data_IF_046707892301
#
_entry.id   IF_046707892301
#
_cell.length_a   1.000
_cell.length_b   1.000
_cell.length_c   1.000
_cell.angle_alpha   90.00
_cell.angle_beta   90.00
_cell.angle_gamma   90.00
#
_symmetry.space_group_name_H-M   'P 1'
#
loop_
_entity.id
_entity.type
_entity.pdbx_description
1 polymer ?
#
# COMPACT_ATOMS: atom_id res chain seq x y z
N UNK A 1 -22.94 -2.19 -26.63
CA UNK A 1 -21.29 -3.12 -25.97
C UNK A 1 -21.83 -2.46 -24.15
N UNK A 2 -20.97 -3.76 -23.18
CA UNK A 2 -21.11 -3.51 -22.09
C UNK A 2 -20.70 -1.76 -21.48
N UNK A 3 -20.03 -1.13 -22.41
CA UNK A 3 -19.68 0.51 -22.07
C UNK A 3 -20.19 1.51 -23.26
N UNK A 4 -21.69 1.34 -23.70
CA UNK A 4 -22.50 1.91 -24.33
C UNK A 4 -22.92 2.71 -23.70
N UNK A 5 -22.10 4.26 -23.09
CA UNK A 5 -22.36 5.07 -22.16
C UNK A 5 -23.13 6.45 -22.74
N UNK A 6 -24.05 6.92 -22.88
CA UNK A 6 -24.21 8.22 -23.76
C UNK A 6 -23.34 9.11 -22.92
N UNK A 7 -22.83 9.96 -24.23
CA UNK A 7 -22.16 11.32 -23.76
C UNK A 7 -23.23 12.26 -22.39
N UNK A 8 -21.88 12.97 -21.43
CA UNK A 8 -22.94 13.41 -20.75
C UNK A 8 -23.80 14.31 -21.07
N UNK A 9 -23.23 15.37 -21.98
CA UNK A 9 -24.30 16.48 -22.19
C UNK A 9 -26.10 15.68 -22.89
N UNK A 10 -25.75 14.96 -23.51
CA UNK A 10 -27.16 14.26 -23.90
C UNK A 10 -28.05 13.68 -22.59
N UNK A 11 -27.26 13.06 -21.26
CA UNK A 11 -28.05 12.24 -20.50
C UNK A 11 -28.22 14.09 -19.71
N UNK A 12 -27.69 15.19 -20.10
CA UNK A 12 -27.85 16.11 -19.21
C UNK A 12 -29.06 16.95 -19.77
N UNK A 13 -29.32 17.29 -21.29
CA UNK A 13 -30.23 17.14 -21.65
C UNK A 13 -31.49 16.63 -21.33
N UNK A 14 -31.58 14.88 -21.28
CA UNK A 14 -32.70 14.41 -21.28
C UNK A 14 -33.33 14.43 -20.03
N UNK A 15 -32.51 14.26 -18.91
CA UNK A 15 -32.82 14.62 -17.34
C UNK A 15 -33.71 16.35 -17.38
N UNK A 16 -32.78 17.08 -17.98
CA UNK A 16 -33.52 18.68 -18.32
C UNK A 16 -35.20 18.58 -18.59
N UNK A 17 -35.22 17.38 -19.96
CA UNK A 17 -36.61 17.62 -20.68
C UNK A 17 -37.39 16.35 -19.81
N UNK A 18 -36.52 15.34 -19.58
CA UNK A 18 -37.88 14.33 -18.68
C UNK A 18 -37.86 14.22 -17.21
N UNK A 19 -37.02 14.42 -16.79
CA UNK A 19 -36.71 14.88 -15.26
C UNK A 19 -36.05 14.00 -14.72
N UNK A 20 -36.08 12.26 -15.54
CA UNK A 20 -35.32 11.03 -15.07
C UNK A 20 -34.24 10.50 -16.16
N UNK A 21 -33.37 9.43 -15.55
CA UNK A 21 -32.43 9.51 -16.51
C UNK A 21 -32.88 7.66 -16.45
N UNK A 22 -32.78 7.44 -17.61
CA UNK A 22 -33.17 5.81 -18.03
C UNK A 22 -32.04 5.01 -16.78
N UNK A 23 -32.91 3.95 -16.11
CA UNK A 23 -31.73 2.99 -15.03
C UNK A 23 -31.02 2.32 -15.56
N UNK A 24 -31.19 2.01 -17.04
CA UNK A 24 -29.96 0.92 -17.30
C UNK A 24 -28.76 1.72 -17.10
N UNK A 25 -28.66 3.22 -18.03
CA UNK A 25 -27.89 4.15 -17.94
C UNK A 25 -27.16 4.23 -16.96
N UNK A 26 -27.89 4.80 -15.24
CA UNK A 26 -27.46 4.53 -14.38
C UNK A 26 -26.73 3.53 -13.90
N UNK A 27 -27.08 2.21 -13.81
CA UNK A 27 -26.63 1.32 -13.80
C UNK A 27 -25.21 0.73 -14.27
N UNK A 28 -25.70 1.11 -15.03
CA UNK A 28 -23.63 1.15 -16.61
C UNK A 28 -22.58 2.12 -15.86
N UNK A 29 -23.08 3.02 -15.70
CA UNK A 29 -22.32 4.27 -14.92
C UNK A 29 -21.63 4.35 -13.34
N UNK A 30 -22.50 3.37 -12.46
CA UNK A 30 -22.03 3.46 -10.91
C UNK A 30 -21.60 1.86 -11.18
N UNK A 31 -22.06 0.91 -12.09
CA UNK A 31 -21.08 -0.10 -12.24
C UNK A 31 -19.32 0.03 -12.53
N UNK A 32 -19.46 1.26 -13.91
CA UNK A 32 -17.88 1.47 -14.10
C UNK A 32 -16.89 2.14 -13.02
N UNK A 33 -17.62 3.06 -12.35
CA UNK A 33 -17.38 3.57 -10.99
C UNK A 33 -16.82 2.75 -9.56
N UNK A 34 -17.46 1.31 -9.76
CA UNK A 34 -17.59 0.63 -8.90
C UNK A 34 -16.23 -0.27 -8.88
N UNK A 35 -16.23 -0.66 -10.21
CA UNK A 35 -15.38 -1.37 -11.12
C UNK A 35 -14.03 -0.07 -10.83
N UNK A 36 -13.84 0.76 -11.03
CA UNK A 36 -12.57 0.98 -10.88
C UNK A 36 -12.38 1.82 -9.62
N UNK A 37 -13.15 2.17 -9.14
CA UNK A 37 -12.66 2.25 -7.71
C UNK A 37 -12.10 0.72 -6.91
N UNK A 38 -12.75 -0.36 -7.17
CA UNK A 38 -12.32 -1.44 -7.06
C UNK A 38 -11.01 -1.98 -7.04
N UNK A 39 -10.50 -1.49 -8.63
CA UNK A 39 -8.84 -1.92 -8.92
C UNK A 39 -8.20 -0.30 -7.95
N UNK A 40 -8.47 0.45 -8.06
CA UNK A 40 -7.52 1.57 -6.62
C UNK A 40 -7.54 0.99 -5.67
N UNK A 41 -8.60 0.35 -5.34
CA UNK A 41 -8.65 -0.02 -3.70
C UNK A 41 -8.18 -1.17 -3.04
N UNK A 42 -8.11 -1.62 -4.47
CA UNK A 42 -7.36 -3.58 -4.50
C UNK A 42 -5.96 -3.28 -4.79
N UNK A 43 -5.44 -2.33 -5.42
CA UNK A 43 -3.82 -1.53 -5.56
C UNK A 43 -4.07 -1.03 -4.19
N UNK A 44 -4.09 -0.44 -3.51
CA UNK A 44 -4.23 0.18 -1.91
C UNK A 44 -3.75 -0.95 -1.51
N UNK A 45 -4.65 -1.84 -1.49
CA UNK A 45 -4.92 -3.03 -0.43
C UNK A 45 -3.68 -3.84 -0.51
N UNK A 46 -3.27 -4.11 -2.22
CA UNK A 46 -2.24 -4.71 -2.12
C UNK A 46 -0.70 -4.35 -1.72
N UNK A 47 -0.51 -2.83 -1.77
CA UNK A 47 0.46 -2.13 -1.44
C UNK A 47 0.78 -2.41 0.32
N UNK A 48 -0.07 -2.18 1.11
CA UNK A 48 -0.51 -2.40 2.56
C UNK A 48 -0.14 -3.12 2.95
N UNK A 49 -0.46 -4.69 2.30
CA UNK A 49 -0.19 -6.25 2.81
C UNK A 49 1.09 -6.23 1.99
N UNK A 50 1.72 -5.62 1.49
CA UNK A 50 3.28 -6.24 1.01
C UNK A 50 4.13 -5.09 2.46
N UNK A 51 3.81 -3.99 2.88
CA UNK A 51 3.94 -3.37 4.14
C UNK A 51 4.07 -4.01 5.39
N UNK A 52 2.73 -4.60 5.64
CA UNK A 52 2.62 -5.24 6.84
C UNK A 52 3.46 -6.59 6.72
N UNK A 53 3.69 -7.06 5.33
CA UNK A 53 4.46 -8.40 5.24
C UNK A 53 5.76 -8.21 5.79
N UNK A 54 6.52 -6.95 5.08
CA UNK A 54 7.78 -6.75 5.39
C UNK A 54 7.83 -6.35 7.03
N UNK A 55 6.89 -5.69 7.88
CA UNK A 55 6.74 -5.02 9.03
C UNK A 55 7.37 -3.63 9.11
N UNK A 56 7.05 -2.90 8.15
CA UNK A 56 7.85 -1.72 8.00
C UNK A 56 6.80 -0.88 7.15
N UNK A 57 6.37 0.66 7.65
CA UNK A 57 5.64 1.70 7.65
C UNK A 57 5.72 2.56 6.23
N UNK A 58 4.74 2.84 6.28
CA UNK A 58 4.55 3.69 4.80
C UNK A 58 5.36 4.86 4.90
N UNK A 59 5.88 5.32 6.07
CA UNK A 59 6.74 6.93 6.37
C UNK A 59 8.40 6.01 6.07
N UNK A 60 9.09 5.07 6.59
CA UNK A 60 10.08 3.92 6.68
C UNK A 60 10.13 3.91 5.41
N UNK A 61 9.65 3.54 4.43
CA UNK A 61 9.47 3.29 3.38
C UNK A 61 10.13 4.36 2.30
N UNK A 62 9.12 5.42 2.66
CA UNK A 62 9.08 7.10 2.04
C UNK A 62 11.08 7.57 2.19
N UNK A 63 11.59 6.97 3.81
CA UNK A 63 12.40 7.59 3.96
C UNK A 63 13.71 7.00 3.59
N UNK A 64 13.47 5.34 3.63
CA UNK A 64 14.23 3.97 2.59
C UNK A 64 14.78 4.50 1.29
N UNK A 65 13.28 5.24 0.52
CA UNK A 65 12.78 5.27 -0.72
C UNK A 65 14.13 6.45 -1.41
N UNK A 66 14.24 7.71 0.02
CA UNK A 66 14.77 9.25 -0.58
C UNK A 66 15.94 8.72 0.05
N UNK A 67 16.30 8.37 0.74
CA UNK A 67 17.91 7.72 0.74
C UNK A 67 18.36 6.91 0.04
N UNK A 68 17.74 6.31 -0.86
CA UNK A 68 18.15 5.54 -2.18
C UNK A 68 18.12 6.22 -3.06
N UNK A 69 17.21 7.08 -3.72
CA UNK A 69 17.48 8.31 -4.88
C UNK A 69 18.61 8.79 -4.36
N UNK A 70 18.68 9.94 -3.35
CA UNK A 70 20.03 10.46 -3.10
C UNK A 70 21.59 9.87 -3.18
N UNK A 71 21.37 8.56 -2.90
CA UNK A 71 22.66 7.53 -3.37
C UNK A 71 22.85 7.55 -4.66
N UNK A 72 21.18 7.04 -5.51
CA UNK A 72 21.62 6.98 -6.92
C UNK A 72 21.61 8.35 -7.60
N UNK A 73 21.40 9.40 -7.25
CA UNK A 73 22.07 10.34 -7.64
C UNK A 73 23.08 11.22 -7.88
N UNK A 74 23.43 10.82 -6.29
CA UNK A 74 25.12 11.16 -6.31
C UNK A 74 26.09 10.32 -7.27
N UNK A 75 25.84 8.81 -7.37
CA UNK A 75 26.45 7.95 -8.10
C UNK A 75 26.62 8.77 -9.32
N UNK A 76 25.54 8.80 -10.45
CA UNK A 76 25.24 9.39 -11.02
C UNK A 76 25.99 10.27 -11.83
N UNK A 77 26.46 11.74 -10.95
CA UNK A 77 27.04 12.59 -11.17
C UNK A 77 28.26 12.75 -11.02
N UNK A 78 28.88 11.53 -10.73
CA UNK A 78 29.99 11.01 -10.46
C UNK A 78 31.19 11.81 -9.19
N UNK A 79 29.95 11.85 -8.07
CA UNK A 79 30.79 12.64 -6.97
C UNK A 79 30.97 11.83 -5.78
N UNK A 80 31.00 10.25 -6.31
CA UNK A 80 31.76 9.13 -5.45
C UNK A 80 33.19 8.81 -5.37
N UNK A 81 33.64 8.76 -4.12
CA UNK A 81 35.00 8.22 -3.78
C UNK A 81 35.16 7.35 -4.20
N UNK A 82 36.17 6.85 -5.32
CA UNK A 82 36.84 5.38 -5.72
C UNK A 82 36.65 4.50 -4.22
N UNK A 83 36.71 4.85 -3.06
CA UNK A 83 36.57 3.95 -1.73
C UNK A 83 35.63 4.00 -1.46
N UNK A 84 34.26 4.15 -1.99
CA UNK A 84 33.26 3.68 -1.70
C UNK A 84 33.11 2.53 -2.80
N UNK A 85 33.83 1.56 -2.93
CA UNK A 85 33.79 0.39 -3.98
C UNK A 85 33.13 -0.85 -3.21
N UNK A 86 33.34 -1.36 -2.02
CA UNK A 86 32.60 -2.50 -1.34
C UNK A 86 30.79 -1.52 -0.90
N UNK A 87 30.03 -1.62 -2.21
CA UNK A 87 28.69 -0.94 -1.87
C UNK A 87 28.16 -2.46 -0.89
N UNK A 88 28.33 -2.55 0.37
CA UNK A 88 27.23 -2.87 1.33
C UNK A 88 26.01 -2.13 0.89
N UNK A 89 25.70 -2.09 0.27
CA UNK A 89 24.14 -1.39 0.18
C UNK A 89 23.70 -1.73 2.08
N UNK A 90 23.54 -0.38 2.67
CA UNK A 90 23.30 -0.68 4.21
C UNK A 90 22.16 -1.64 4.05
N UNK A 91 22.67 -2.81 4.77
CA UNK A 91 21.69 -3.84 4.84
C UNK A 91 20.50 -3.52 6.05
N UNK A 92 19.57 -2.41 5.58
CA UNK A 92 18.48 -1.73 6.52
C UNK A 92 17.59 -3.32 7.13
N UNK A 93 18.23 -4.28 8.10
CA UNK A 93 17.55 -4.79 8.59
C UNK A 93 16.56 -4.28 9.22
N UNK A 94 15.01 -4.15 8.82
CA UNK A 94 13.90 -3.91 9.57
C UNK A 94 14.15 -4.50 10.80
N UNK A 95 14.47 -3.33 11.95
CA UNK A 95 14.28 -4.45 13.15
C UNK A 95 12.90 -4.60 13.44
N UNK A 96 11.95 -4.54 12.92
CA UNK A 96 10.85 -4.66 13.18
C UNK A 96 10.04 -5.69 12.54
N UNK A 97 11.02 -6.49 11.22
CA UNK A 97 10.84 -7.43 10.11
C UNK A 97 11.03 -8.70 11.18
N UNK A 98 9.97 -9.80 11.60
CA UNK A 98 10.13 -10.45 12.43
C UNK A 98 9.53 -11.85 11.46
N UNK A 99 9.56 -11.54 9.81
CA UNK A 99 9.07 -12.68 9.39
C UNK A 99 7.57 -12.18 8.68
N UNK A 100 6.92 -12.96 7.31
CA UNK A 100 5.81 -12.59 6.95
C UNK A 100 4.59 -12.76 8.24
N UNK A 101 4.91 -14.32 8.56
CA UNK A 101 3.45 -14.33 9.12
C UNK A 101 3.69 -13.55 10.54
N UNK A 102 4.78 -13.37 11.74
CA UNK A 102 4.42 -12.78 12.71
C UNK A 102 3.99 -11.34 12.63
N UNK A 103 4.52 -10.88 11.39
CA UNK A 103 4.42 -9.42 10.66
C UNK A 103 2.50 -9.72 10.95
N UNK A 104 2.32 -10.46 10.18
CA UNK A 104 0.61 -10.49 10.12
C UNK A 104 -0.03 -10.44 11.75
N UNK A 105 0.39 -11.47 12.22
CA UNK A 105 -0.63 -11.97 13.51
C UNK A 105 0.14 -10.63 14.19
N UNK A 106 1.07 -10.23 14.26
CA UNK A 106 1.33 -8.68 15.55
C UNK A 106 -0.11 -7.56 14.69
N UNK A 107 -0.14 -7.78 13.68
CA UNK A 107 -1.52 -6.32 12.84
C UNK A 107 -3.04 -7.35 13.46
N UNK A 108 -2.93 -8.64 12.57
CA UNK A 108 -4.55 -8.85 13.11
C UNK A 108 -4.65 -9.99 14.07
N UNK A 109 -3.83 -10.15 14.62
CA UNK A 109 -3.97 -10.89 15.79
C UNK A 109 -3.89 -12.38 14.96
N UNK A 110 -4.40 -13.18 16.15
CA UNK A 110 -3.96 -14.96 15.59
C UNK A 110 -5.47 -15.78 14.86
N UNK A 111 -6.59 -14.55 15.38
CA UNK A 111 -7.63 -14.98 14.89
C UNK A 111 -8.23 -14.41 13.53
N UNK A 112 -8.06 -14.66 12.28
CA UNK A 112 -8.37 -14.34 11.52
C UNK A 112 -9.90 -13.80 10.95
N UNK A 113 -10.47 -14.41 11.62
CA UNK A 113 -12.35 -13.79 11.35
C UNK A 113 -12.32 -12.69 12.08
N UNK A 114 -11.58 -12.01 12.84
CA UNK A 114 -11.54 -10.54 13.55
C UNK A 114 -11.04 -9.40 12.22
N UNK A 115 -10.49 -9.87 10.92
CA UNK A 115 -9.98 -9.16 10.42
C UNK A 115 -11.48 -8.31 9.33
N UNK A 116 -12.66 -8.67 9.34
CA UNK A 116 -13.31 -8.93 8.86
C UNK A 116 -14.32 -7.89 9.54
N UNK A 117 -14.15 -7.56 11.11
CA UNK A 117 -15.09 -6.83 12.09
C UNK A 117 -13.97 -5.92 12.67
N UNK A 118 -14.57 -4.61 12.53
CA UNK A 118 -13.61 -3.21 13.15
C UNK A 118 -13.55 -3.56 14.75
N UNK A 119 -13.54 -4.74 15.23
CA UNK A 119 -13.13 -4.90 16.54
C UNK A 119 -11.61 -4.57 16.79
N UNK A 120 -11.07 -3.72 18.28
CA UNK A 120 -9.75 -3.62 18.50
C UNK A 120 -9.66 -4.82 18.98
N UNK A 121 -8.13 -4.89 18.42
CA UNK A 121 -7.70 -6.37 18.52
C UNK A 121 -6.75 -5.54 19.74
N UNK A 122 -6.18 -6.38 21.12
CA UNK A 122 -5.08 -5.79 22.47
C UNK A 122 -4.03 -6.63 21.51
N UNK A 123 -3.10 -5.62 20.49
CA UNK A 123 -1.88 -6.22 20.20
C UNK A 123 -1.01 -6.95 21.22
N UNK A 124 -0.17 -7.85 20.88
CA UNK A 124 1.04 -8.16 21.54
C UNK A 124 2.07 -7.37 21.76
N UNK A 125 2.68 -7.18 22.50
CA UNK A 125 3.82 -6.66 23.26
C UNK A 125 4.57 -6.47 21.95
N UNK A 126 5.30 -5.06 21.79
CA UNK A 126 6.23 -5.13 20.39
C UNK A 126 7.27 -6.35 20.87
N UNK A 127 7.89 -6.49 19.82
CA UNK A 127 9.05 -7.47 19.90
C UNK A 127 9.89 -6.67 20.07
N UNK A 128 11.01 -7.09 21.35
CA UNK A 128 12.60 -6.23 21.73
C UNK A 128 13.27 -7.48 21.15
N UNK A 129 14.31 -7.28 20.11
CA UNK A 129 15.21 -8.77 19.48
C UNK A 129 16.02 -8.32 21.34
N UNK A 130 16.08 -9.33 21.97
CA UNK A 130 17.35 -8.87 23.21
C UNK A 130 18.63 -9.42 21.95
N UNK A 131 19.38 -7.91 21.66
CA UNK A 131 21.03 -8.33 21.67
C UNK A 131 21.39 -9.17 22.42
N UNK A 132 21.30 -10.08 22.30
CA UNK A 132 22.11 -11.56 22.82
C UNK A 132 23.69 -10.70 23.29
N UNK A 133 23.97 -10.07 24.32
CA UNK A 133 24.77 -9.35 24.86
C UNK A 133 25.85 -10.73 25.17
N UNK A 134 26.75 -11.06 23.92
CA UNK A 134 27.61 -12.13 24.15
C UNK A 134 28.65 -11.18 25.14
N UNK A 135 28.75 -11.74 26.36
CA UNK A 135 29.87 -11.52 27.16
C UNK A 135 30.83 -12.23 26.92
N UNK A 136 31.85 -11.59 26.19
CA UNK A 136 33.34 -12.13 26.38
C UNK A 136 33.76 -12.04 28.12
#
# INVERSE_FOLDING_TARGET
GILDIPYPSTMWEQYKKTGTIDHDVVIKIVFLLLFLTFIVLSGFLWSHLCYVKMGVTTVERVVLLDSLYSKALRRAQGLTNESDTQIDLPHVVNPFDQGPKKNLIQIFGRNWLLLLLPVPVKLPPPYVVQLETKRE
#
